data_IF_216022653870
#
_entry.id   IF_216022653870
#
_cell.length_a   1.000
_cell.length_b   1.000
_cell.length_c   1.000
_cell.angle_alpha   90.00
_cell.angle_beta   90.00
_cell.angle_gamma   90.00
#
_symmetry.space_group_name_H-M   'P 1'
#
loop_
_entity.id
_entity.type
_entity.pdbx_description
1 polymer ?
#
# COMPACT_ATOMS: atom_id res chain seq x y z
N UNK A 1 24.35 -19.41 -5.99
CA UNK A 1 23.79 -19.49 -7.05
C UNK A 1 23.12 -17.92 -6.50
N UNK A 2 23.03 -17.32 -7.71
CA UNK A 2 22.36 -16.16 -7.36
C UNK A 2 20.09 -15.90 -7.47
N UNK A 3 19.91 -15.72 -6.27
CA UNK A 3 18.42 -15.52 -6.10
C UNK A 3 18.11 -14.99 -6.81
N UNK A 4 16.93 -15.68 -7.91
CA UNK A 4 16.10 -14.65 -8.78
C UNK A 4 15.88 -13.30 -8.33
N UNK A 5 16.04 -12.08 -8.93
CA UNK A 5 15.16 -10.98 -8.40
C UNK A 5 13.63 -11.06 -8.07
N UNK A 6 13.34 -10.53 -6.61
CA UNK A 6 12.48 -10.43 -6.41
C UNK A 6 11.47 -9.03 -7.25
N UNK A 7 10.00 -9.26 -7.43
CA UNK A 7 8.82 -8.45 -7.53
C UNK A 7 8.49 -7.65 -6.30
N UNK A 8 8.66 -6.62 -6.27
CA UNK A 8 7.73 -5.64 -5.10
C UNK A 8 6.66 -5.55 -5.15
N UNK A 9 5.48 -5.60 -4.11
CA UNK A 9 4.05 -6.06 -4.49
C UNK A 9 4.20 -4.99 -3.13
N UNK A 10 3.35 -4.05 -3.60
CA UNK A 10 2.89 -2.90 -2.64
C UNK A 10 0.92 -2.78 -2.53
N UNK A 11 0.46 -3.35 -2.15
CA UNK A 11 -1.15 -3.55 -2.28
C UNK A 11 -1.26 -2.45 -0.79
N UNK A 12 -2.64 -1.05 -1.45
CA UNK A 12 -3.14 -0.65 -0.74
C UNK A 12 -4.66 -0.12 -0.80
N UNK A 13 -5.10 0.79 0.04
CA UNK A 13 -6.16 1.82 -0.33
C UNK A 13 -6.41 2.97 -1.49
N UNK A 14 -4.51 3.54 -0.86
CA UNK A 14 -4.32 4.75 -1.50
C UNK A 14 -4.97 6.04 -1.70
N UNK A 15 -5.52 6.49 -0.52
CA UNK A 15 -6.73 7.22 -0.36
C UNK A 15 -6.53 8.37 0.23
N UNK A 16 -5.35 9.43 -0.26
CA UNK A 16 -5.15 9.23 -1.64
C UNK A 16 -3.73 8.73 -1.44
N UNK A 17 -2.74 8.46 -1.99
CA UNK A 17 -1.53 8.07 -2.61
C UNK A 17 -0.86 8.92 -1.87
N UNK A 18 0.01 9.05 -0.84
CA UNK A 18 1.71 10.22 -0.04
C UNK A 18 2.44 9.90 -0.05
N UNK A 19 3.64 10.90 0.48
CA UNK A 19 4.93 10.58 0.60
C UNK A 19 5.53 9.47 1.81
N UNK A 20 4.53 8.96 2.38
CA UNK A 20 5.17 8.06 3.14
C UNK A 20 5.10 6.65 2.50
N UNK A 21 4.13 6.78 1.61
CA UNK A 21 4.04 5.53 0.63
C UNK A 21 5.30 5.08 -0.42
N UNK A 22 5.68 6.43 -0.61
CA UNK A 22 6.69 6.46 -2.08
C UNK A 22 7.93 6.19 -1.28
N UNK A 23 7.92 7.16 -0.39
CA UNK A 23 9.46 6.77 0.61
C UNK A 23 9.91 5.25 1.20
N UNK A 24 8.31 4.88 1.75
CA UNK A 24 8.79 3.40 2.35
C UNK A 24 8.85 1.90 0.93
N UNK A 25 8.44 2.46 -0.14
CA UNK A 25 8.32 1.79 -1.70
C UNK A 25 9.92 1.82 -2.15
N UNK A 26 10.37 3.46 -1.97
CA UNK A 26 11.73 3.58 -2.60
C UNK A 26 12.79 3.09 -1.51
N UNK A 27 12.67 2.98 -0.45
CA UNK A 27 13.71 2.33 0.81
C UNK A 27 13.59 0.69 0.59
N UNK A 28 12.35 0.22 0.23
CA UNK A 28 12.03 -1.55 0.32
C UNK A 28 12.91 -2.12 -1.24
N UNK A 29 12.61 -1.02 -2.38
CA UNK A 29 12.93 -1.12 -3.75
C UNK A 29 14.80 -1.43 -3.75
N UNK A 30 15.52 -0.60 -2.83
CA UNK A 30 17.04 -0.16 -2.70
C UNK A 30 17.44 -1.28 -1.84
N UNK A 31 16.90 -1.31 -0.30
CA UNK A 31 17.18 -2.28 0.20
C UNK A 31 17.27 -3.77 0.16
N UNK A 32 16.42 -4.21 -0.63
CA UNK A 32 16.33 -5.55 -1.31
C UNK A 32 16.26 -5.51 -2.97
N UNK A 33 17.17 -4.49 -3.55
CA UNK A 33 17.38 -4.71 -4.62
C UNK A 33 16.24 -4.71 -5.66
N UNK A 34 15.03 -4.79 -5.99
CA UNK A 34 13.96 -4.82 -6.12
C UNK A 34 13.93 -3.70 -7.65
N UNK A 35 14.03 -5.01 -8.74
CA UNK A 35 13.76 -4.34 -9.96
C UNK A 35 12.82 -3.74 -10.43
N UNK A 36 11.55 -3.72 -9.70
CA UNK A 36 10.23 -3.03 -9.71
C UNK A 36 9.51 -3.73 -8.78
N UNK A 37 8.68 -1.94 -8.10
CA UNK A 37 7.43 -2.45 -7.11
C UNK A 37 6.49 -2.10 -8.01
N UNK A 38 5.72 -2.94 -8.03
CA UNK A 38 3.77 -2.59 -7.75
C UNK A 38 2.98 -2.23 -6.75
N UNK A 39 2.66 -0.69 -7.38
CA UNK A 39 1.53 -0.67 -6.07
C UNK A 39 0.03 -1.22 -7.18
N UNK A 40 -0.70 -1.41 -6.02
CA UNK A 40 -1.93 -2.04 -6.28
C UNK A 40 -3.17 -1.49 -5.97
N UNK A 41 -3.86 -0.67 -6.09
CA UNK A 41 -5.07 0.05 -5.31
C UNK A 41 -5.90 -1.25 -4.95
N UNK A 42 -6.52 -1.32 -3.84
CA UNK A 42 -7.98 -1.91 -3.50
C UNK A 42 -9.04 -1.96 -4.49
N UNK A 43 -9.69 -2.53 -4.75
CA UNK A 43 -11.15 -1.98 -5.53
C UNK A 43 -11.94 -1.85 -4.10
N UNK A 44 -11.86 -2.49 -3.26
CA UNK A 44 -12.81 -2.57 -2.08
C UNK A 44 -12.11 -3.18 -0.98
N UNK A 45 -11.25 -2.35 -0.43
CA UNK A 45 -10.70 -2.80 0.79
C UNK A 45 -11.50 -3.52 2.07
N UNK A 46 -11.20 -4.46 2.82
CA UNK A 46 -12.25 -5.60 3.40
C UNK A 46 -12.16 -4.94 4.59
N UNK A 47 -11.10 -4.55 5.15
CA UNK A 47 -10.83 -4.19 6.50
C UNK A 47 -11.48 -2.99 6.95
N UNK A 48 -12.48 -2.24 6.01
CA UNK A 48 -12.87 -0.71 5.98
C UNK A 48 -14.34 -0.68 5.34
N UNK A 49 -15.67 -1.90 5.51
CA UNK A 49 -16.77 -1.97 4.98
C UNK A 49 -17.71 -0.67 5.36
N UNK A 50 -17.47 -0.17 6.30
CA UNK A 50 -18.35 1.05 6.64
C UNK A 50 -17.57 2.39 6.63
N UNK A 51 -16.51 2.41 5.58
CA UNK A 51 -15.90 4.14 5.38
C UNK A 51 -15.87 4.14 3.81
N UNK A 52 -16.58 5.44 3.34
CA UNK A 52 -16.84 5.91 2.30
C UNK A 52 -15.14 6.29 2.03
N UNK A 53 -14.70 5.58 0.69
CA UNK A 53 -13.52 5.31 -0.02
C UNK A 53 -13.90 5.85 -1.09
N UNK A 54 -13.06 6.98 -1.57
CA UNK A 54 -13.07 7.33 -2.89
C UNK A 54 -13.06 6.14 -4.40
N UNK A 55 -13.96 6.43 -5.31
CA UNK A 55 -13.74 5.71 -6.51
C UNK A 55 -12.57 5.39 -6.63
N UNK A 56 -12.48 3.46 -6.67
CA UNK A 56 -11.10 2.91 -7.41
C UNK A 56 -10.33 3.45 -8.71
N UNK A 57 -10.92 4.01 -9.41
CA UNK A 57 -10.53 4.92 -10.62
C UNK A 57 -9.58 5.92 -10.66
N UNK A 58 -10.17 6.95 -9.26
CA UNK A 58 -9.66 8.14 -8.73
C UNK A 58 -8.53 7.74 -8.45
N UNK A 59 -8.24 6.87 -7.03
CA UNK A 59 -7.48 6.19 -6.42
C UNK A 59 -6.47 5.72 -7.22
N UNK A 60 -6.89 4.56 -8.66
CA UNK A 60 -5.51 4.51 -9.62
C UNK A 60 -4.85 5.60 -10.37
N UNK A 61 -5.85 6.87 -10.79
CA UNK A 61 -5.35 8.08 -11.16
C UNK A 61 -4.19 8.33 -10.52
N UNK A 62 -4.67 8.52 -9.10
CA UNK A 62 -3.72 9.32 -8.16
C UNK A 62 -2.16 8.63 -7.91
N UNK A 63 -2.22 6.94 -8.04
CA UNK A 63 -1.16 6.02 -7.87
C UNK A 63 -0.02 6.70 -9.10
N UNK A 64 -0.90 6.18 -10.27
CA UNK A 64 -0.55 6.71 -11.84
C UNK A 64 0.21 8.20 -11.55
N UNK A 65 -0.15 9.14 -11.51
CA UNK A 65 0.10 10.33 -10.93
C UNK A 65 1.56 10.15 -10.00
N UNK A 66 1.41 9.74 -9.26
CA UNK A 66 2.71 9.87 -7.81
C UNK A 66 3.65 9.20 -8.27
N UNK A 67 3.77 8.16 -9.04
CA UNK A 67 5.23 7.50 -9.43
C UNK A 67 5.57 7.32 -11.02
N UNK A 68 4.70 8.13 -11.70
CA UNK A 68 4.82 8.68 -12.93
C UNK A 68 6.90 9.09 -13.34
N UNK A 69 7.35 9.35 -12.59
CA UNK A 69 8.65 10.05 -12.59
C UNK A 69 9.73 8.62 -12.01
N UNK A 70 9.30 7.68 -11.51
CA UNK A 70 10.25 6.60 -11.36
C UNK A 70 9.84 5.41 -12.27
N UNK A 71 10.95 5.24 -13.10
CA UNK A 71 10.45 3.94 -14.24
C UNK A 71 10.76 2.59 -13.05
N UNK A 72 11.20 2.48 -12.05
CA UNK A 72 11.10 1.12 -11.66
C UNK A 72 9.92 0.83 -10.62
N UNK A 73 8.85 1.62 -10.70
CA UNK A 73 7.56 1.83 -10.02
C UNK A 73 5.97 1.75 -11.40
N UNK A 74 5.18 0.64 -10.85
CA UNK A 74 4.59 0.38 -11.69
C UNK A 74 2.88 0.54 -11.40
N UNK A 75 1.84 0.92 -11.51
CA UNK A 75 0.28 0.71 -11.34
C UNK A 75 -0.04 -0.31 -11.72
N UNK A 76 -0.86 -1.15 -10.91
CA UNK A 76 -1.49 -2.54 -11.73
C UNK A 76 -2.84 -1.89 -10.94
N UNK A 77 -3.93 -2.45 -12.21
CA UNK A 77 -5.33 -2.22 -12.21
C UNK A 77 -6.15 -3.29 -11.68
N UNK A 78 -5.59 -4.78 -11.55
CA UNK A 78 -5.78 -6.15 -11.26
C UNK A 78 -6.67 -6.19 -10.42
N UNK A 79 -6.89 -5.47 -9.14
CA UNK A 79 -8.12 -5.84 -8.25
C UNK A 79 -8.79 -5.02 -8.86
N UNK A 80 -8.93 -3.84 -9.07
CA UNK A 80 -10.24 -3.16 -9.82
C UNK A 80 -10.41 -3.82 -10.80
N UNK A 81 -10.00 -4.31 -11.56
CA UNK A 81 -10.39 -5.32 -12.63
C UNK A 81 -11.20 -6.23 -12.31
N UNK A 82 -10.72 -7.37 -11.33
CA UNK A 82 -11.10 -8.57 -10.92
C UNK A 82 -12.38 -8.05 -9.88
N UNK A 83 -12.82 -7.05 -10.02
CA UNK A 83 -13.78 -6.24 -8.95
C UNK A 83 -14.24 -7.14 -7.21
N UNK A 84 -14.93 -6.40 -6.89
CA UNK A 84 -15.53 -7.38 -5.31
C UNK A 84 -14.36 -6.99 -4.25
N UNK A 85 -14.43 -7.27 -3.29
CA UNK A 85 -13.07 -7.42 -2.03
C UNK A 85 -11.33 -7.93 -2.44
N UNK A 86 -11.28 -7.16 -2.12
CA UNK A 86 -9.65 -7.22 -2.39
C UNK A 86 -8.41 -7.68 -0.98
N UNK A 87 -8.40 -9.16 -1.45
CA UNK A 87 -7.86 -10.12 -0.64
C UNK A 87 -6.26 -10.52 -1.06
N UNK A 88 -5.63 -10.06 0.12
CA UNK A 88 -4.12 -10.01 -0.60
C UNK A 88 -3.77 -11.35 -1.03
N UNK A 89 -4.46 -12.35 -0.74
CA UNK A 89 -4.58 -13.73 -1.05
C UNK A 89 -4.40 -13.92 -2.38
N UNK A 90 -5.82 -13.90 -2.73
CA UNK A 90 -6.12 -14.00 -4.41
C UNK A 90 -4.91 -13.16 -5.10
N UNK A 91 -5.17 -11.95 -4.84
CA UNK A 91 -3.87 -11.02 -5.83
C UNK A 91 -2.52 -11.37 -5.25
N UNK A 92 -2.18 -11.89 -4.59
CA UNK A 92 -0.78 -13.03 -4.99
C UNK A 92 -0.46 -14.21 -5.65
N UNK A 93 -1.99 -15.01 -5.66
CA UNK A 93 -1.77 -16.00 -6.50
C UNK A 93 -2.30 -15.59 -7.74
N UNK A 94 -3.05 -14.66 -8.25
CA UNK A 94 -2.96 -13.72 -9.89
C UNK A 94 -1.38 -13.61 -10.21
N UNK A 95 -1.02 -12.89 -8.97
CA UNK A 95 1.08 -12.75 -9.72
C UNK A 95 1.50 -13.62 -9.51
N UNK A 96 0.99 -14.95 -8.64
CA UNK A 96 2.35 -16.08 -9.11
C UNK A 96 1.95 -16.50 -10.48
N UNK A 97 1.07 -16.82 -11.33
CA UNK A 97 0.61 -17.16 -12.15
C UNK A 97 0.72 -16.38 -13.32
N UNK A 98 1.08 -14.98 -13.30
CA UNK A 98 1.71 -14.04 -13.92
C UNK A 98 2.94 -14.36 -14.48
N UNK A 99 3.49 -14.09 -12.93
CA UNK A 99 5.41 -14.21 -13.24
C UNK A 99 6.01 -15.24 -12.61
N UNK A 100 5.36 -16.27 -13.34
CA UNK A 100 6.00 -17.66 -12.75
C UNK A 100 7.71 -17.89 -12.74
N UNK A 101 7.86 -18.44 -11.80
CA UNK A 101 9.68 -18.62 -11.72
C UNK A 101 9.75 -17.51 -10.63
N UNK A 102 9.42 -16.29 -10.52
CA UNK A 102 9.86 -15.10 -9.90
C UNK A 102 9.30 -14.95 -8.65
N UNK A 103 9.71 -14.42 -7.66
CA UNK A 103 9.80 -14.37 -6.37
C UNK A 103 8.88 -12.84 -6.26
N UNK A 104 7.71 -12.75 -5.19
CA UNK A 104 7.16 -12.23 -4.76
C UNK A 104 7.93 -11.66 -3.29
N UNK A 105 7.95 -10.47 -3.11
CA UNK A 105 7.99 -9.51 -1.96
C UNK A 105 6.80 -8.49 -1.70
N UNK A 106 6.18 -8.92 -0.95
CA UNK A 106 4.98 -8.22 0.02
C UNK A 106 5.44 -7.23 1.21
N UNK A 107 5.31 -6.15 0.46
CA UNK A 107 5.49 -4.97 1.87
C UNK A 107 4.37 -4.04 2.57
N UNK A 108 4.72 -4.13 3.51
CA UNK A 108 3.63 -4.00 4.60
C UNK A 108 4.03 -2.89 5.72
N UNK A 109 3.07 -2.39 6.11
CA UNK A 109 3.54 -1.38 7.25
C UNK A 109 3.54 -2.12 8.65
N UNK A 110 4.20 -2.19 9.57
CA UNK A 110 4.27 -2.88 10.52
C UNK A 110 2.75 -2.68 11.16
N UNK A 111 1.72 -1.31 10.88
CA UNK A 111 0.13 -1.57 11.71
C UNK A 111 -0.46 -2.96 10.66
N UNK A 112 -0.02 -2.62 9.40
CA UNK A 112 -0.68 -4.21 8.84
C UNK A 112 -0.20 -5.43 8.72
N UNK A 113 1.22 -5.58 9.76
CA UNK A 113 1.76 -7.26 9.70
C UNK A 113 1.04 -7.33 10.96
N UNK A 114 0.92 -6.57 12.31
CA UNK A 114 0.31 -6.83 13.42
C UNK A 114 -1.33 -7.59 13.03
N UNK A 115 -1.81 -6.94 12.37
CA UNK A 115 -3.36 -7.35 11.73
C UNK A 115 -3.07 -8.63 10.91
N UNK A 116 -1.48 -9.34 10.27
CA UNK A 116 -1.65 -10.12 9.29
C UNK A 116 -2.55 -11.55 10.46
N UNK A 117 -2.44 -12.07 10.80
CA UNK A 117 -3.24 -13.21 11.38
C UNK A 117 -4.89 -13.01 11.38
N UNK A 118 -5.70 -11.77 11.38
CA UNK A 118 -6.74 -11.93 11.03
C UNK A 118 -7.20 -11.32 9.57
N UNK A 119 -6.02 -11.78 8.45
CA UNK A 119 -6.14 -11.86 7.11
C UNK A 119 -6.78 -12.98 6.12
N UNK A 120 -7.73 -13.29 5.41
CA UNK A 120 -7.36 -14.05 4.75
C UNK A 120 -6.92 -14.84 4.35
N UNK A 121 -6.44 -16.42 4.63
CA UNK A 121 -5.42 -17.38 4.47
C UNK A 121 -4.11 -16.77 4.72
N UNK A 122 -3.78 -16.41 5.74
CA UNK A 122 -2.48 -15.72 6.56
C UNK A 122 -1.28 -16.52 5.85
N UNK A 123 -1.52 -17.67 6.14
CA UNK A 123 -0.28 -18.87 6.09
C UNK A 123 -0.03 -19.32 4.74
N UNK A 124 -0.94 -18.86 3.44
CA UNK A 124 -1.33 -18.97 2.67
C UNK A 124 -0.47 -17.65 1.51
N UNK A 125 -0.85 -16.42 2.27
CA UNK A 125 0.22 -15.33 1.80
C UNK A 125 1.74 -15.58 2.22
N UNK A 126 1.85 -16.13 3.04
CA UNK A 126 3.53 -16.58 3.95
C UNK A 126 3.89 -17.31 3.04
N UNK A 127 2.99 -18.42 2.03
CA UNK A 127 3.97 -18.94 1.75
C UNK A 127 4.01 -18.93 0.03
N UNK A 128 3.31 -17.52 -0.23
CA UNK A 128 2.86 -17.09 -1.43
C UNK A 128 4.15 -15.84 -1.92
N UNK A 129 4.45 -15.57 -0.85
CA UNK A 129 5.79 -13.94 -0.46
C UNK A 129 6.44 -13.75 0.19
N UNK A 130 7.44 -13.49 0.38
CA UNK A 130 8.30 -12.80 1.53
C UNK A 130 7.64 -11.62 1.43
N UNK A 131 7.92 -10.93 2.88
CA UNK A 131 7.67 -9.84 3.78
C UNK A 131 8.43 -9.32 4.06
N UNK A 132 8.26 -7.82 2.97
CA UNK A 132 9.30 -6.26 3.70
C UNK A 132 7.83 -5.81 4.53
N UNK A 133 8.59 -5.38 5.98
CA UNK A 133 7.96 -4.91 7.26
C UNK A 133 8.50 -3.54 7.34
N UNK A 134 7.46 -2.31 6.55
CA UNK A 134 8.14 -1.54 6.98
C UNK A 134 7.58 -0.47 8.02
N UNK A 135 8.77 -0.12 9.17
CA UNK A 135 8.42 0.73 10.02
C UNK A 135 7.01 1.86 10.34
N UNK A 136 6.66 1.99 11.33
CA UNK A 136 5.07 2.31 11.85
C UNK A 136 5.17 3.41 13.00
N UNK A 137 4.71 4.08 13.10
CA UNK A 137 4.69 4.77 14.25
C UNK A 137 3.77 4.04 15.40
N UNK A 138 3.70 3.82 16.37
CA UNK A 138 3.11 3.00 17.35
C UNK A 138 2.81 1.79 17.33
N UNK A 139 3.93 1.03 16.51
CA UNK A 139 3.85 -0.26 16.36
C UNK A 139 5.70 -0.63 16.37
N UNK A 140 5.74 -1.96 17.23
CA UNK A 140 7.17 -2.34 16.91
C UNK A 140 8.46 -2.33 15.72
N UNK A 141 9.51 -2.00 15.86
CA UNK A 141 9.85 -1.86 14.77
C UNK A 141 10.40 -3.00 14.25
N UNK A 142 10.86 -4.01 14.87
CA UNK A 142 10.95 -5.52 14.86
C UNK A 142 10.15 -6.46 15.27
N UNK A 143 8.73 -6.69 15.46
CA UNK A 143 8.09 -7.66 16.29
C UNK A 143 8.61 -9.26 15.96
N UNK A 144 9.59 -9.80 15.97
CA UNK A 144 9.82 -10.55 16.06
C UNK A 144 9.15 -11.80 17.15
N UNK A 145 8.72 -11.47 18.22
CA UNK A 145 8.02 -12.70 19.04
C UNK A 145 6.80 -12.68 18.76
N UNK A 146 6.07 -11.09 17.67
CA UNK A 146 4.79 -12.01 17.03
C UNK A 146 4.93 -12.80 15.89
N UNK A 147 5.44 -12.67 14.99
CA UNK A 147 6.59 -13.79 13.87
C UNK A 147 6.92 -15.40 15.06
N UNK A 148 7.04 -15.10 15.99
CA UNK A 148 7.67 -16.58 16.53
C UNK A 148 6.19 -17.06 16.60
N UNK A 149 4.97 -16.32 17.51
CA UNK A 149 4.20 -16.31 18.09
C UNK A 149 2.82 -16.79 16.95
N UNK A 150 2.74 -16.20 16.52
CA UNK A 150 1.38 -16.25 15.28
C UNK A 150 1.71 -17.20 14.19
N UNK A 151 2.84 -16.94 13.47
CA UNK A 151 3.49 -17.71 12.57
C UNK A 151 4.75 -18.63 12.72
N UNK A 152 4.90 -19.76 13.39
CA UNK A 152 6.36 -20.77 13.42
C UNK A 152 6.68 -21.39 12.40
N UNK A 153 7.96 -20.61 12.27
CA UNK A 153 8.70 -21.32 11.15
C UNK A 153 8.73 -20.26 9.59
N UNK A 154 8.32 -19.42 9.71
CA UNK A 154 8.38 -18.48 8.55
C UNK A 154 9.48 -16.80 8.76
N UNK A 155 9.83 -17.28 10.27
CA UNK A 155 10.71 -15.68 10.29
C UNK A 155 11.92 -15.87 8.77
N UNK A 156 11.95 -16.73 8.45
CA UNK A 156 13.33 -16.49 7.21
C UNK A 156 12.54 -15.77 5.99
N UNK A 157 11.18 -15.55 6.55
CA UNK A 157 10.31 -14.83 4.92
C UNK A 157 10.14 -13.46 5.34
N UNK A 158 10.13 -13.28 6.65
CA UNK A 158 9.70 -11.97 7.20
C UNK A 158 11.11 -10.87 7.59
N UNK A 159 11.17 -10.03 6.76
CA UNK A 159 11.71 -8.87 7.17
C UNK A 159 11.75 -7.43 7.14
N UNK A 160 12.51 -6.93 8.56
CA UNK A 160 11.94 -5.40 8.78
C UNK A 160 12.77 -4.27 8.25
N UNK A 161 12.47 -3.46 7.66
CA UNK A 161 12.93 -2.49 7.08
C UNK A 161 13.34 -1.61 7.64
N UNK A 162 14.50 -1.16 7.79
CA UNK A 162 14.99 0.08 8.75
C UNK A 162 14.66 1.30 7.53
N UNK A 163 14.15 2.04 7.71
CA UNK A 163 13.00 2.83 6.17
C UNK A 163 12.50 4.22 7.24
N UNK A 164 12.19 5.15 6.66
CA UNK A 164 11.79 5.98 6.69
C UNK A 164 10.29 6.22 7.65
N UNK A 165 10.09 6.77 8.93
CA UNK A 165 9.37 7.18 10.10
C UNK A 165 8.29 8.22 9.54
N UNK A 166 7.63 8.27 8.92
CA UNK A 166 6.36 9.59 8.49
C UNK A 166 5.59 9.30 9.27
N UNK A 167 5.56 10.28 10.07
CA UNK A 167 3.52 10.37 10.88
C UNK A 167 2.53 10.90 9.48
N UNK A 168 2.40 10.55 8.77
CA UNK A 168 1.54 11.00 7.70
C UNK A 168 0.20 9.98 7.40
N UNK A 169 -0.97 10.11 7.48
CA UNK A 169 -2.00 9.63 7.44
C UNK A 169 -2.75 9.71 6.10
N UNK A 170 -3.10 8.99 5.13
CA UNK A 170 -4.21 9.57 4.14
C UNK A 170 -5.28 10.07 4.45
N UNK A 171 -5.91 9.69 5.99
CA UNK A 171 -6.78 10.66 6.68
C UNK A 171 -6.84 11.43 7.37
N UNK A 172 -5.47 12.31 7.58
CA UNK A 172 -5.37 13.60 7.88
C UNK A 172 -5.49 14.22 6.63
N UNK A 173 -4.90 13.68 6.19
CA UNK A 173 -4.56 14.81 4.12
C UNK A 173 -5.84 14.44 3.31
N UNK A 174 -7.43 13.73 3.54
CA UNK A 174 -8.19 13.76 3.46
C UNK A 174 -8.93 14.66 4.28
N UNK A 175 -8.95 15.10 5.63
CA UNK A 175 -9.33 16.04 6.58
C UNK A 175 -8.80 17.45 6.39
N UNK A 176 -7.83 17.70 6.18
CA UNK A 176 -7.06 18.74 5.53
C UNK A 176 -7.74 19.40 4.35
N UNK A 177 -7.92 18.47 3.27
CA UNK A 177 -8.63 18.42 1.85
C UNK A 177 -10.07 19.23 2.26
N UNK A 178 -10.59 18.36 2.92
CA UNK A 178 -12.27 18.27 2.88
C UNK A 178 -12.34 20.08 3.81
N UNK A 179 -11.45 20.53 4.52
CA UNK A 179 -10.87 21.53 5.80
C UNK A 179 -10.72 22.52 4.63
N UNK A 180 -10.31 22.24 3.20
CA UNK A 180 -9.96 23.75 2.36
C UNK A 180 -8.78 23.81 3.14
N UNK A 181 -7.71 22.55 3.11
CA UNK A 181 -5.95 23.40 4.10
C UNK A 181 -5.53 22.58 2.92
N UNK A 182 -4.28 23.20 2.47
CA UNK A 182 -3.12 22.93 1.42
C UNK A 182 -2.66 21.43 1.83
N UNK A 183 -2.64 20.37 0.76
CA UNK A 183 -1.94 19.17 0.96
C UNK A 183 -0.45 19.18 0.84
N UNK A 184 0.14 19.90 -0.02
CA UNK A 184 1.19 20.46 -0.82
C UNK A 184 2.21 19.74 0.57
N UNK A 185 3.21 19.33 -0.12
CA UNK A 185 4.28 18.31 0.64
C UNK A 185 3.85 17.14 1.24
N UNK A 186 2.44 16.74 1.40
CA UNK A 186 2.09 15.62 1.93
C UNK A 186 1.60 14.52 0.75
N UNK A 187 0.84 14.69 -0.18
CA UNK A 187 1.03 14.00 -1.25
C UNK A 187 2.24 14.71 -2.27
N UNK A 188 2.37 13.97 -3.33
CA UNK A 188 3.12 14.51 -4.65
C UNK A 188 2.15 16.05 -5.69
N UNK A 189 2.99 16.78 -5.92
CA UNK A 189 2.69 18.13 -6.22
C UNK A 189 1.59 17.35 -7.68
N UNK A 190 1.87 16.22 -8.60
CA UNK A 190 0.61 15.71 -9.30
C UNK A 190 -1.11 15.53 -8.81
N UNK A 191 -0.63 14.62 -7.21
CA UNK A 191 -1.28 14.08 -6.46
C UNK A 191 -2.40 15.25 -6.14
N UNK A 192 -1.62 15.94 -5.72
CA UNK A 192 -2.37 17.57 -5.29
C UNK A 192 -2.98 18.62 -6.34
N UNK A 193 -2.88 18.43 -7.63
CA UNK A 193 -3.12 18.85 -8.52
C UNK A 193 -4.55 17.89 -8.40
N UNK A 194 -4.38 17.30 -9.10
CA UNK A 194 -5.43 15.71 -8.91
C UNK A 194 -6.84 15.60 -7.98
N UNK A 195 -6.51 16.00 -6.92
CA UNK A 195 -7.67 16.48 -5.92
C UNK A 195 -8.38 17.17 -5.78
N UNK A 196 -7.35 18.65 -6.49
CA UNK A 196 -7.97 20.10 -7.00
C UNK A 196 -8.83 19.79 -8.11
N UNK A 197 -9.03 19.31 -8.94
CA UNK A 197 -9.42 19.34 -10.30
C UNK A 197 -10.70 18.36 -10.41
N UNK A 198 -10.53 17.29 -9.52
CA UNK A 198 -11.68 16.51 -9.15
C UNK A 198 -12.74 16.91 -8.08
N UNK A 199 -12.40 18.10 -6.96
CA UNK A 199 -12.26 18.18 -5.95
C UNK A 199 -12.86 16.91 -5.20
N UNK A 200 -11.88 16.20 -5.19
CA UNK A 200 -11.74 14.89 -4.08
C UNK A 200 -12.48 15.59 -2.39
N UNK A 201 -12.92 14.61 -1.90
CA UNK A 201 -12.56 15.52 -0.10
C UNK A 201 -13.19 15.95 0.01
N UNK A 202 -13.66 17.12 -0.86
CA UNK A 202 -14.43 18.21 -0.53
C UNK A 202 -15.71 18.53 0.04
N UNK A 203 -16.27 18.64 1.65
CA UNK A 203 -17.41 18.73 2.10
C UNK A 203 -18.64 19.69 0.91
N UNK A 204 -19.72 18.93 0.28
CA UNK A 204 -21.03 19.39 -0.34
C UNK A 204 -21.35 21.29 0.73
N UNK A 205 -20.47 22.40 -0.04
CA UNK A 205 -20.92 23.78 0.65
C UNK A 205 -22.08 23.93 0.60
N UNK A 206 -23.01 23.24 -0.45
CA UNK A 206 -24.22 23.50 -0.90
C UNK A 206 -25.44 23.93 0.00
N UNK A 207 -25.42 23.32 1.44
CA UNK A 207 -26.06 23.20 2.33
C UNK A 207 -26.68 24.15 3.53
N UNK A 208 -25.17 25.15 3.60
CA UNK A 208 -25.37 26.45 4.82
C UNK A 208 -25.34 27.54 3.88
N UNK A 209 -26.49 27.37 3.52
CA UNK A 209 -26.99 29.21 3.25
C UNK A 209 -28.15 29.40 3.87
N UNK A 210 -27.92 30.32 4.82
CA UNK A 210 -28.97 30.44 5.71
C UNK A 210 -30.40 31.26 4.77
#
# INVERSE_FOLDING_TARGET
MSRSAAIGIFGGTFDPIHQAHLAVAESARDAFALPRVLFIPAAQPPHKPDRRVSDPEHRLAMVEAAIAGNPAFEASRMEIERGGMSYTVDTLEALRATFDGQRLALILSAESFAGLATWREPERVLDLAELIVAPRDGYPDADTDLVAREFPGVAARVTFLDGPRMRLSASDIRARAAAGRSVRYLVPDAVAAYIGDHALYQTDRRTHRP
#
